data_IF_944667093350
#
_entry.id   IF_944667093350
#
_cell.length_a   1.000
_cell.length_b   1.000
_cell.length_c   1.000
_cell.angle_alpha   90.00
_cell.angle_beta   90.00
_cell.angle_gamma   90.00
#
_symmetry.space_group_name_H-M   'P 1'
#
loop_
_entity.id
_entity.type
_entity.pdbx_description
1 polymer ?
#
# COMPACT_ATOMS: atom_id res chain seq x y z
N UNK A 1 12.71 -11.76 -3.41
CA UNK A 1 12.45 -10.20 -2.91
C UNK A 1 11.09 -9.87 -2.37
N UNK A 2 11.20 -9.53 -1.31
CA UNK A 2 9.83 -8.83 -0.72
C UNK A 2 9.79 -7.25 -1.95
N UNK A 3 8.71 -7.31 -2.51
CA UNK A 3 8.62 -5.83 -3.66
C UNK A 3 7.64 -5.20 -2.41
N UNK A 4 7.85 -3.95 -2.56
CA UNK A 4 7.83 -2.91 -1.66
C UNK A 4 6.47 -2.22 -2.87
N UNK A 5 5.67 -1.78 -1.97
CA UNK A 5 3.96 -2.01 -2.33
C UNK A 5 3.42 -0.40 -2.05
N UNK A 6 2.19 0.42 -3.07
CA UNK A 6 1.62 1.03 -1.98
C UNK A 6 -0.28 0.90 -1.95
N UNK A 7 -0.66 0.53 -0.85
CA UNK A 7 -1.81 0.03 -0.78
C UNK A 7 -2.71 1.33 -0.72
N UNK A 8 -3.71 1.70 -1.51
CA UNK A 8 -4.59 2.69 -1.89
C UNK A 8 -5.78 2.24 -1.43
N UNK A 9 -6.03 3.40 -0.36
CA UNK A 9 -7.57 3.13 0.37
C UNK A 9 -8.28 4.40 0.02
N UNK A 10 -9.39 3.98 -1.10
CA UNK A 10 -10.21 4.88 -0.81
C UNK A 10 -11.10 5.01 0.19
N UNK A 11 -11.45 6.04 0.85
CA UNK A 11 -12.42 6.70 1.96
C UNK A 11 -13.87 7.69 1.41
N UNK A 12 -14.59 6.79 1.47
CA UNK A 12 -16.28 6.71 0.80
C UNK A 12 -17.09 6.50 2.11
N UNK A 13 -17.74 8.07 2.40
CA UNK A 13 -18.64 8.13 3.17
C UNK A 13 -19.93 7.22 3.28
N UNK A 14 -19.82 6.51 4.29
CA UNK A 14 -20.78 5.39 4.50
C UNK A 14 -21.38 3.90 3.49
N UNK A 15 -19.95 4.05 3.16
CA UNK A 15 -19.22 2.29 2.48
C UNK A 15 -17.93 2.00 2.53
N UNK A 16 -16.83 3.29 3.08
CA UNK A 16 -15.58 2.25 3.36
C UNK A 16 -15.34 3.19 4.66
N UNK A 17 -15.71 4.06 5.11
CA UNK A 17 -15.33 4.84 6.26
C UNK A 17 -15.92 4.54 7.80
N UNK A 18 -16.38 3.07 7.66
CA UNK A 18 -16.63 2.72 9.34
C UNK A 18 -15.33 2.48 10.09
N UNK A 19 -15.15 2.89 11.72
CA UNK A 19 -13.96 2.67 11.95
C UNK A 19 -14.06 0.86 12.52
N UNK A 20 -14.36 -0.10 12.52
CA UNK A 20 -14.44 -1.44 12.85
C UNK A 20 -13.61 -1.86 11.68
N UNK A 21 -14.26 -1.92 10.49
CA UNK A 21 -13.76 -1.94 8.74
C UNK A 21 -12.25 -1.05 8.46
N UNK A 22 -11.85 -0.42 9.37
CA UNK A 22 -10.78 0.48 8.60
C UNK A 22 -9.56 0.10 10.31
N UNK A 23 -10.27 -0.98 11.22
CA UNK A 23 -9.20 -1.22 12.11
C UNK A 23 -8.89 -2.53 11.94
N UNK A 24 -9.85 -3.33 10.90
CA UNK A 24 -9.64 -4.46 10.65
C UNK A 24 -8.68 -4.65 9.24
N UNK A 25 -8.68 -3.41 8.62
CA UNK A 25 -8.28 -3.28 7.59
C UNK A 25 -6.77 -2.82 7.54
N UNK A 26 -6.47 -2.29 8.79
CA UNK A 26 -5.06 -1.84 9.48
C UNK A 26 -4.27 -2.49 10.02
N UNK A 27 -5.16 -3.75 10.82
CA UNK A 27 -4.40 -5.22 10.94
C UNK A 27 -4.08 -5.99 9.85
N UNK A 28 -4.53 -6.52 8.77
CA UNK A 28 -4.12 -6.80 7.57
C UNK A 28 -3.15 -6.20 6.94
N UNK A 29 -3.04 -5.10 6.64
CA UNK A 29 -1.88 -4.14 6.38
C UNK A 29 -0.65 -4.16 7.16
N UNK A 30 -0.53 -4.43 8.52
CA UNK A 30 0.09 -4.90 9.26
C UNK A 30 0.91 -6.35 8.75
N UNK A 31 0.43 -7.45 8.78
CA UNK A 31 0.41 -9.00 8.44
C UNK A 31 1.37 -8.41 7.32
N UNK A 32 0.67 -7.73 5.83
CA UNK A 32 2.26 -7.58 5.09
C UNK A 32 2.79 -6.84 4.79
N UNK A 33 3.01 -6.03 5.81
CA UNK A 33 4.38 -5.29 6.59
C UNK A 33 5.49 -5.99 7.00
N UNK A 34 4.46 -6.90 8.12
CA UNK A 34 5.51 -7.72 8.51
C UNK A 34 5.82 -9.11 7.46
N UNK A 35 5.51 -9.48 6.59
CA UNK A 35 5.51 -10.42 5.76
C UNK A 35 7.04 -9.83 4.63
N UNK A 36 6.73 -8.52 4.56
CA UNK A 36 7.34 -7.81 4.10
C UNK A 36 8.76 -7.85 3.84
N UNK A 37 9.10 -7.62 5.54
CA UNK A 37 10.13 -7.63 6.66
C UNK A 37 10.66 -8.55 6.49
N UNK A 38 10.03 -9.42 6.95
CA UNK A 38 10.85 -11.06 6.88
C UNK A 38 11.48 -11.67 5.59
N UNK A 39 10.95 -11.36 4.07
CA UNK A 39 11.12 -11.43 2.93
C UNK A 39 12.43 -10.99 2.96
N UNK A 40 12.67 -9.46 3.17
CA UNK A 40 13.71 -8.99 3.09
C UNK A 40 14.78 -9.34 4.03
N UNK A 41 14.60 -9.94 5.01
CA UNK A 41 15.43 -10.06 6.28
C UNK A 41 16.44 -11.40 5.80
N UNK A 42 15.75 -12.39 5.67
CA UNK A 42 15.65 -13.91 4.87
C UNK A 42 16.66 -13.11 3.19
N UNK A 43 16.01 -12.36 2.56
CA UNK A 43 17.55 -12.23 1.44
C UNK A 43 18.74 -11.81 2.13
N UNK A 44 18.11 -10.83 3.04
CA UNK A 44 19.82 -10.07 3.36
C UNK A 44 20.63 -11.45 4.00
N UNK A 45 20.48 -12.41 4.63
CA UNK A 45 20.96 -13.63 5.13
C UNK A 45 21.51 -14.17 4.46
N UNK A 46 20.73 -14.68 3.47
CA UNK A 46 21.50 -15.37 2.05
C UNK A 46 22.39 -14.37 1.66
N UNK A 47 22.48 -13.95 1.30
CA UNK A 47 23.56 -12.69 0.44
C UNK A 47 24.98 -12.64 1.49
N UNK A 48 24.67 -12.60 3.02
CA UNK A 48 25.52 -12.33 4.04
C UNK A 48 26.04 -13.64 4.39
N UNK A 49 25.35 -14.95 3.90
CA UNK A 49 25.98 -15.98 4.38
C UNK A 49 27.17 -16.74 3.07
N UNK A 50 27.46 -16.09 2.11
CA UNK A 50 27.95 -16.24 1.04
C UNK A 50 28.08 -17.45 0.21
N UNK A 51 26.92 -17.88 0.26
CA UNK A 51 26.36 -19.77 -0.36
C UNK A 51 26.42 -19.44 -1.90
N UNK A 52 27.16 -19.48 -2.38
CA UNK A 52 27.50 -19.53 -3.97
C UNK A 52 27.10 -20.64 -4.16
N UNK A 53 25.78 -21.00 -4.81
CA UNK A 53 25.16 -22.54 -5.60
C UNK A 53 26.45 -23.03 -6.39
N UNK A 54 26.53 -24.31 -6.81
CA UNK A 54 27.66 -25.15 -6.68
C UNK A 54 27.41 -24.72 -8.53
N UNK A 55 26.49 -24.16 -9.39
CA UNK A 55 26.22 -24.11 -10.56
C UNK A 55 26.39 -22.83 -11.15
N UNK A 56 27.05 -22.02 -10.41
CA UNK A 56 27.73 -20.61 -11.11
C UNK A 56 28.60 -20.34 -11.45
N UNK A 57 29.82 -21.46 -11.50
CA UNK A 57 30.70 -21.44 -12.78
C UNK A 57 30.55 -21.61 -13.99
N UNK A 58 30.13 -20.40 -15.07
CA UNK A 58 30.19 -20.13 -15.97
C UNK A 58 29.11 -19.45 -16.97
N UNK A 59 29.66 -17.53 -16.06
CA UNK A 59 29.44 -16.55 -16.96
C UNK A 59 30.13 -15.09 -16.09
N UNK A 60 31.18 -15.54 -16.71
CA UNK A 60 32.03 -13.96 -16.66
C UNK A 60 31.24 -13.21 -17.36
N UNK A 61 30.58 -12.06 -17.09
CA UNK A 61 30.31 -10.52 -17.36
C UNK A 61 28.92 -9.73 -17.73
N UNK A 62 28.13 -9.76 -17.03
CA UNK A 62 26.76 -8.87 -17.08
C UNK A 62 27.05 -8.60 -15.27
N UNK A 63 27.85 -7.81 -15.02
CA UNK A 63 27.85 -6.75 -13.83
C UNK A 63 26.03 -6.36 -13.23
N UNK A 64 25.57 -7.98 -12.51
CA UNK A 64 24.67 -7.95 -11.59
C UNK A 64 24.69 -6.18 -10.47
N UNK A 65 24.90 -4.74 -10.72
CA UNK A 65 24.45 -3.80 -9.76
C UNK A 65 24.04 -4.50 -8.63
N UNK A 66 24.47 -4.29 -7.58
CA UNK A 66 23.72 -4.47 -6.07
C UNK A 66 22.69 -3.76 -6.06
N UNK A 67 21.43 -3.96 -6.55
CA UNK A 67 20.30 -3.32 -6.62
C UNK A 67 20.24 -2.49 -5.94
N UNK A 68 20.35 -1.57 -5.68
CA UNK A 68 20.69 -0.37 -4.57
C UNK A 68 19.51 -0.19 -3.82
N UNK A 69 19.66 0.09 -2.45
CA UNK A 69 18.32 -0.25 -1.24
C UNK A 69 17.75 1.65 -1.44
N UNK A 70 17.19 1.14 -2.47
CA UNK A 70 16.20 2.24 -3.18
C UNK A 70 14.99 2.15 -2.30
N UNK A 71 15.19 2.92 -1.24
CA UNK A 71 14.31 2.63 0.27
C UNK A 71 12.55 2.85 0.04
N UNK A 72 12.02 2.26 -1.08
CA UNK A 72 10.91 1.66 -1.09
C UNK A 72 10.39 0.88 -0.10
N UNK A 73 9.93 1.21 1.14
CA UNK A 73 8.94 0.62 2.00
C UNK A 73 8.03 0.74 1.47
N UNK A 74 6.81 -0.06 1.70
CA UNK A 74 5.33 -0.17 1.95
C UNK A 74 4.98 0.57 2.85
N UNK A 75 3.66 1.33 1.83
CA UNK A 75 3.18 2.87 2.55
C UNK A 75 1.67 2.67 1.92
N UNK A 76 0.48 3.14 2.71
CA UNK A 76 -0.56 3.38 2.95
C UNK A 76 -1.37 4.33 2.52
N UNK A 77 -1.42 4.71 1.47
CA UNK A 77 -2.55 5.65 0.78
C UNK A 77 -3.95 5.99 1.11
N UNK A 78 -4.26 7.09 1.86
CA UNK A 78 -5.94 7.12 2.70
C UNK A 78 -6.05 8.18 1.14
N UNK A 79 -7.33 7.91 0.29
CA UNK A 79 -7.65 8.73 -1.02
C UNK A 79 -9.04 9.08 -0.33
N UNK A 80 -9.00 10.53 -0.80
CA UNK A 80 -10.40 10.66 -0.62
C UNK A 80 -11.61 10.54 -1.91
N UNK A 81 -12.73 10.21 -1.56
CA UNK A 81 -13.11 9.86 -2.28
C UNK A 81 -13.91 11.60 -3.29
N UNK A 82 -13.70 11.73 -4.83
CA UNK A 82 -14.50 12.80 -5.20
C UNK A 82 -15.51 12.02 -6.14
N UNK A 83 -16.52 13.07 -6.68
CA UNK A 83 -17.20 12.81 -7.49
C UNK A 83 -17.22 12.69 -8.98
N UNK A 84 -15.63 12.73 -9.39
CA UNK A 84 -15.40 12.52 -11.07
C UNK A 84 -15.75 11.66 -11.68
N UNK A 85 -16.17 10.51 -10.75
CA UNK A 85 -17.26 9.15 -11.47
C UNK A 85 -18.21 9.65 -12.36
N UNK A 86 -19.03 10.86 -11.75
CA UNK A 86 -20.40 11.21 -12.30
C UNK A 86 -20.45 11.75 -13.82
N UNK A 87 -19.19 12.34 -14.11
CA UNK A 87 -19.35 12.46 -15.90
C UNK A 87 -19.48 11.27 -16.43
N UNK A 88 -18.87 9.99 -16.13
CA UNK A 88 -18.89 9.03 -17.23
C UNK A 88 -19.83 8.18 -16.86
N UNK A 89 -21.03 8.48 -15.88
CA UNK A 89 -22.43 7.57 -15.54
C UNK A 89 -23.08 8.59 -16.60
N UNK A 90 -23.28 10.11 -16.54
CA UNK A 90 -23.58 10.62 -17.36
C UNK A 90 -24.20 10.46 -18.74
N UNK A 91 -22.42 10.33 -19.24
CA UNK A 91 -21.96 9.90 -20.84
C UNK A 91 -22.19 8.14 -20.76
N UNK A 92 -22.82 7.76 -20.30
CA UNK A 92 -23.81 5.95 -20.48
C UNK A 92 -25.29 6.21 -20.03
N UNK A 93 -25.92 7.25 -19.71
CA UNK A 93 -27.47 7.45 -19.33
C UNK A 93 -27.44 6.65 -18.08
N UNK A 94 -26.17 6.29 -17.40
CA UNK A 94 -26.78 5.64 -16.12
C UNK A 94 -26.84 6.23 -15.27
N UNK A 95 -27.54 5.46 -13.88
CA UNK A 95 -27.86 6.65 -12.35
C UNK A 95 -26.49 6.29 -11.89
N UNK A 96 -26.32 7.25 -10.69
CA UNK A 96 -25.32 7.85 -10.23
C UNK A 96 -25.47 7.16 -8.66
N UNK A 97 -25.36 6.04 -8.31
CA UNK A 97 -25.82 5.64 -6.98
C UNK A 97 -24.92 6.57 -5.63
N UNK A 98 -24.24 6.94 -6.18
CA UNK A 98 -23.40 8.08 -4.80
C UNK A 98 -23.28 9.33 -4.95
N UNK A 99 -24.71 9.72 -5.44
CA UNK A 99 -25.43 11.55 -5.90
C UNK A 99 -24.67 12.28 -4.87
N UNK A 100 -25.59 11.75 -3.56
CA UNK A 100 -25.94 12.03 -2.42
C UNK A 100 -24.52 11.86 -1.63
N UNK A 101 -23.39 10.93 -1.78
CA UNK A 101 -21.94 10.84 -0.96
C UNK A 101 -21.31 11.95 -0.69
N UNK A 102 -21.31 12.60 0.07
CA UNK A 102 -20.23 13.77 0.16
C UNK A 102 -18.80 12.99 0.17
N UNK A 103 -17.94 14.44 -0.13
CA UNK A 103 -16.43 14.21 0.28
C UNK A 103 -16.28 13.54 1.90
N UNK A 104 -15.40 13.06 1.86
CA UNK A 104 -15.24 12.88 3.24
C UNK A 104 -14.16 14.33 3.90
N UNK A 105 -14.81 14.84 5.28
CA UNK A 105 -14.13 15.80 5.64
C UNK A 105 -12.33 15.81 6.25
N UNK A 106 -11.53 16.75 6.18
CA UNK A 106 -10.33 16.81 6.18
C UNK A 106 -9.57 16.31 7.68
N UNK A 107 -10.90 16.21 8.95
CA UNK A 107 -10.91 15.86 10.14
C UNK A 107 -10.82 14.15 9.79
N UNK A 108 -12.16 13.68 8.97
CA UNK A 108 -12.03 12.36 9.09
C UNK A 108 -10.56 11.45 8.26
N UNK A 109 -10.38 12.17 7.10
CA UNK A 109 -9.05 11.81 6.92
C UNK A 109 -8.11 11.23 7.36
N UNK A 110 -7.92 12.40 8.98
CA UNK A 110 -6.96 12.94 9.51
C UNK A 110 -7.02 11.60 10.57
N UNK A 111 -8.36 11.31 11.02
CA UNK A 111 -8.77 10.13 12.19
C UNK A 111 -8.18 9.01 11.51
N UNK A 112 -8.72 8.73 9.97
CA UNK A 112 -8.64 7.65 9.76
C UNK A 112 -6.74 7.06 9.35
N UNK A 113 -6.21 8.28 8.98
CA UNK A 113 -5.02 8.20 9.03
C UNK A 113 -4.37 7.81 10.32
N UNK A 114 -5.00 8.13 11.39
CA UNK A 114 -4.65 8.15 12.81
C UNK A 114 -4.32 6.32 12.92
N UNK A 115 -5.40 5.61 12.67
CA UNK A 115 -6.04 4.34 12.86
C UNK A 115 -4.49 3.43 12.35
N UNK A 116 -3.80 3.83 11.12
CA UNK A 116 -3.31 2.85 10.45
C UNK A 116 -1.78 3.35 11.24
N UNK A 117 -1.64 4.73 11.36
CA UNK A 117 -0.20 5.66 11.86
C UNK A 117 -0.02 4.59 13.52
N UNK A 118 -0.77 4.48 13.87
CA UNK A 118 -1.08 3.83 15.70
C UNK A 118 -0.54 2.23 15.28
N UNK A 119 -0.70 1.90 14.14
CA UNK A 119 0.10 0.42 14.18
C UNK A 119 1.43 0.38 13.83
N UNK A 120 2.35 1.30 13.40
CA UNK A 120 3.12 1.78 12.75
C UNK A 120 3.38 1.30 11.22
N UNK A 121 2.15 1.62 10.42
CA UNK A 121 2.35 1.92 9.10
C UNK A 121 2.44 2.85 8.77
N UNK A 122 3.00 2.67 7.61
CA UNK A 122 3.93 4.20 6.69
C UNK A 122 2.24 4.93 6.36
N UNK A 123 2.02 5.67 6.51
CA UNK A 123 0.25 6.24 5.94
C UNK A 123 0.76 7.76 5.53
N UNK A 124 0.14 8.17 4.33
CA UNK A 124 0.29 9.19 3.39
C UNK A 124 -1.55 9.58 2.96
N UNK A 125 -2.09 10.83 3.35
CA UNK A 125 -2.86 11.42 2.94
C UNK A 125 -3.08 11.92 1.25
N UNK A 126 -3.94 11.58 0.12
CA UNK A 126 -3.51 11.28 -0.83
C UNK A 126 -2.27 10.26 -1.12
N UNK A 127 -2.49 10.53 -2.82
CA UNK A 127 -1.42 9.36 -3.80
C UNK A 127 -0.76 9.77 -5.06
#
# INVERSE_FOLDING_TARGET
EGLAYALRVPLVPGFTDYDAGLEAMADFALGLEKSWQEARECSSKTAAAGETSPLDQGRAGEGHSPVSDNGYRPEIHILAYHDAGKAKYAARKLLYHAEATAVPSRERLEAVAGIFSRRGLRVRIGG
#
